data_IF_892397872581
#
_entry.id   IF_892397872581
#
_cell.length_a   1.000
_cell.length_b   1.000
_cell.length_c   1.000
_cell.angle_alpha   90.00
_cell.angle_beta   90.00
_cell.angle_gamma   90.00
#
_symmetry.space_group_name_H-M   'P 1'
#
loop_
_entity.id
_entity.type
_entity.pdbx_description
1 polymer ?
#
# COMPACT_ATOMS: atom_id res chain seq x y z
N UNK A 1 2.60 -19.65 5.93
CA UNK A 1 3.14 -18.22 5.94
C UNK A 1 3.91 -17.79 4.95
N UNK A 2 3.32 -17.00 3.86
CA UNK A 2 4.44 -16.83 2.79
C UNK A 2 4.65 -15.21 2.92
N UNK A 3 5.60 -15.15 3.75
CA UNK A 3 5.62 -13.38 3.46
C UNK A 3 6.58 -13.23 2.97
N UNK A 4 5.85 -12.29 1.60
CA UNK A 4 6.86 -11.13 0.63
C UNK A 4 7.97 -10.56 1.98
N UNK A 5 9.03 -10.02 1.47
CA UNK A 5 9.62 -9.56 2.39
C UNK A 5 9.23 -8.09 2.54
N UNK A 6 9.41 -7.88 3.56
CA UNK A 6 8.96 -6.29 4.00
C UNK A 6 9.85 -5.69 2.82
N UNK A 7 9.35 -4.97 1.66
CA UNK A 7 9.82 -3.76 0.71
C UNK A 7 10.95 -2.33 2.04
N UNK A 8 11.85 -2.65 2.20
CA UNK A 8 12.87 -1.47 2.55
C UNK A 8 12.21 -0.16 2.43
N UNK A 9 11.46 0.57 2.99
CA UNK A 9 11.16 1.78 2.38
C UNK A 9 12.80 2.82 2.72
N UNK A 10 12.69 3.54 1.82
CA UNK A 10 13.71 4.38 1.96
C UNK A 10 13.46 6.00 2.83
N UNK A 11 14.09 5.80 3.68
CA UNK A 11 13.69 7.56 3.95
C UNK A 11 15.28 8.60 4.33
N UNK A 12 14.75 9.35 4.04
CA UNK A 12 15.36 10.90 3.59
C UNK A 12 14.86 11.64 4.72
N UNK A 13 15.85 11.99 5.73
CA UNK A 13 15.76 13.28 6.40
C UNK A 13 16.44 14.22 6.76
N UNK A 14 15.97 15.60 6.91
CA UNK A 14 16.77 16.82 6.71
C UNK A 14 16.34 18.10 7.50
N UNK A 15 17.33 18.31 9.11
CA UNK A 15 16.96 18.87 9.63
C UNK A 15 16.26 20.52 8.81
N UNK A 16 16.81 20.93 8.18
CA UNK A 16 16.71 22.35 7.70
C UNK A 16 16.42 22.13 6.41
N UNK A 17 16.28 21.51 5.34
CA UNK A 17 15.59 20.89 4.33
C UNK A 17 16.16 19.80 3.46
N UNK A 18 15.55 18.98 2.79
CA UNK A 18 15.79 18.15 1.58
C UNK A 18 16.05 18.28 0.06
N UNK A 19 17.02 18.72 -0.33
CA UNK A 19 17.04 18.90 -2.12
C UNK A 19 17.41 17.81 -2.47
N UNK A 20 16.71 17.35 -3.66
CA UNK A 20 16.97 16.18 -4.70
C UNK A 20 16.88 16.58 -6.10
N UNK A 21 18.20 16.78 -6.92
CA UNK A 21 18.09 17.24 -8.40
C UNK A 21 18.66 16.71 -8.74
N UNK A 22 17.83 16.42 -10.18
CA UNK A 22 18.36 15.69 -11.85
C UNK A 22 18.77 17.11 -12.73
N UNK A 23 19.86 17.51 -12.73
CA UNK A 23 20.12 19.22 -13.32
C UNK A 23 20.50 18.72 -14.74
N UNK A 24 20.50 17.53 -15.29
CA UNK A 24 21.00 17.55 -16.92
C UNK A 24 20.08 17.58 -17.31
N UNK A 25 20.18 18.67 -18.70
CA UNK A 25 19.40 19.12 -20.21
C UNK A 25 19.35 17.91 -20.76
N UNK A 26 18.53 16.62 -20.26
CA UNK A 26 18.36 15.97 -21.02
C UNK A 26 16.90 15.34 -20.57
N UNK A 27 15.54 14.55 -22.37
CA UNK A 27 14.55 14.12 -21.70
C UNK A 27 15.28 12.92 -20.72
N UNK A 28 16.02 12.05 -20.79
CA UNK A 28 16.15 11.19 -19.86
C UNK A 28 16.42 11.83 -18.03
N UNK A 29 16.93 12.74 -17.92
CA UNK A 29 17.40 13.15 -16.29
C UNK A 29 15.55 13.17 -15.38
N UNK A 30 15.98 12.12 -15.03
CA UNK A 30 14.21 11.97 -14.28
C UNK A 30 14.42 11.43 -12.79
N UNK A 31 13.18 11.85 -12.13
CA UNK A 31 13.48 11.24 -10.99
C UNK A 31 12.89 10.01 -10.46
N UNK A 32 12.43 8.74 -9.89
CA UNK A 32 12.15 7.69 -9.50
C UNK A 32 12.08 7.37 -8.33
N UNK A 33 10.70 7.95 -7.24
CA UNK A 33 10.62 7.85 -6.02
C UNK A 33 9.71 6.60 -5.77
N UNK A 34 10.41 5.42 -5.08
CA UNK A 34 9.60 4.78 -4.89
C UNK A 34 9.50 4.12 -3.14
N UNK A 35 7.90 3.72 -2.54
CA UNK A 35 7.95 3.90 -1.04
C UNK A 35 9.34 4.51 -0.10
N UNK A 36 9.25 5.67 -0.10
CA UNK A 36 10.25 6.89 0.25
C UNK A 36 9.38 7.81 1.03
N UNK A 37 9.82 7.89 2.40
CA UNK A 37 9.63 9.11 2.99
C UNK A 37 10.72 9.62 3.25
N UNK A 38 9.83 11.34 2.60
CA UNK A 38 10.98 12.38 2.57
C UNK A 38 10.79 13.35 3.76
N UNK A 39 11.26 13.45 5.05
CA UNK A 39 10.59 14.34 6.14
C UNK A 39 11.69 15.61 5.80
N UNK A 40 11.84 16.81 6.29
CA UNK A 40 11.95 17.70 6.64
C UNK A 40 11.58 18.66 8.14
N UNK A 41 12.00 18.65 9.22
CA UNK A 41 12.09 19.16 10.10
C UNK A 41 11.27 21.05 10.16
N UNK A 42 12.56 21.53 9.87
CA UNK A 42 12.58 22.95 9.82
C UNK A 42 13.05 23.50 8.79
N UNK A 43 12.74 22.77 6.84
CA UNK A 43 13.31 23.56 6.52
C UNK A 43 12.08 23.10 5.01
N UNK A 44 12.21 22.98 3.70
CA UNK A 44 11.86 22.86 2.75
C UNK A 44 12.26 21.46 2.17
N UNK A 45 11.43 20.55 1.33
CA UNK A 45 11.50 19.52 0.52
C UNK A 45 11.79 20.23 -0.67
N UNK A 46 12.85 20.09 -1.78
CA UNK A 46 13.19 21.04 -3.27
C UNK A 46 13.08 19.63 -3.96
N UNK A 47 12.32 19.25 -4.94
CA UNK A 47 12.51 17.90 -5.72
C UNK A 47 12.17 18.96 -7.55
N UNK A 48 13.64 18.62 -7.91
CA UNK A 48 14.08 19.40 -9.15
C UNK A 48 14.28 18.23 -10.52
N UNK A 49 13.85 18.47 -11.52
CA UNK A 49 14.49 17.26 -12.76
C UNK A 49 14.09 18.26 -14.20
N UNK A 50 15.10 18.28 -14.74
CA UNK A 50 14.36 18.48 -16.20
C UNK A 50 13.64 17.48 -17.44
N UNK A 51 13.49 16.11 -16.50
CA UNK A 51 12.86 15.27 -17.45
C UNK A 51 11.50 14.87 -16.20
N UNK A 52 11.11 13.76 -16.47
CA UNK A 52 9.85 13.39 -15.88
C UNK A 52 9.95 12.62 -14.43
N UNK A 53 8.96 13.44 -13.43
CA UNK A 53 9.07 12.64 -12.20
C UNK A 53 7.70 11.66 -12.14
N UNK A 54 8.45 10.47 -11.16
CA UNK A 54 7.48 9.31 -11.20
C UNK A 54 7.79 9.37 -9.31
N UNK A 55 6.60 9.37 -8.52
CA UNK A 55 6.33 8.46 -7.38
C UNK A 55 5.16 7.15 -7.29
N UNK A 56 5.98 6.61 -7.19
CA UNK A 56 5.07 4.94 -7.08
C UNK A 56 4.88 4.59 -5.73
N UNK A 57 3.84 4.12 -5.43
CA UNK A 57 3.26 3.17 -4.31
C UNK A 57 3.38 1.88 -4.48
N UNK A 58 4.78 1.25 -3.92
CA UNK A 58 4.72 -0.26 -4.10
C UNK A 58 3.39 -0.93 -3.65
N UNK A 59 2.85 -1.88 -3.65
CA UNK A 59 2.48 -3.02 -3.23
C UNK A 59 2.99 -4.03 -2.61
N UNK A 60 2.63 -3.98 -0.93
CA UNK A 60 3.52 -5.14 -0.18
C UNK A 60 1.93 -6.28 -0.08
N UNK A 61 2.16 -7.05 -0.56
CA UNK A 61 1.06 -8.46 -0.11
C UNK A 61 1.78 -9.25 0.55
N UNK A 62 0.45 -9.80 2.09
CA UNK A 62 0.42 -10.20 2.70
C UNK A 62 -0.25 -11.67 2.26
N UNK A 63 -0.06 -12.85 2.34
CA UNK A 63 -1.26 -14.16 2.24
C UNK A 63 -0.89 -14.99 3.73
N UNK A 64 -1.86 -15.40 3.98
CA UNK A 64 -1.82 -16.09 4.86
C UNK A 64 -2.72 -17.52 4.83
N UNK A 65 -2.33 -18.56 5.09
CA UNK A 65 -3.35 -20.21 4.72
C UNK A 65 -2.83 -20.52 5.90
N UNK A 66 -4.45 -20.96 6.53
CA UNK A 66 -4.81 -21.74 7.79
C UNK A 66 -5.78 -22.91 7.37
N UNK A 67 -5.16 -24.13 7.54
CA UNK A 67 -6.18 -25.49 7.81
C UNK A 67 -6.29 -26.27 8.88
N UNK A 68 -7.22 -25.98 9.41
CA UNK A 68 -8.32 -26.62 10.70
C UNK A 68 -8.94 -27.90 10.49
N UNK A 69 -8.40 -29.25 10.59
CA UNK A 69 -9.45 -30.27 11.20
C UNK A 69 -9.55 -30.97 12.33
N UNK A 70 -10.64 -31.01 12.99
CA UNK A 70 -10.85 -31.67 13.93
C UNK A 70 -12.05 -32.41 14.45
N UNK A 71 -12.62 -33.46 15.28
CA UNK A 71 -13.67 -34.15 15.67
C UNK A 71 -14.20 -33.60 16.59
N UNK A 72 -15.15 -33.60 16.89
CA UNK A 72 -16.33 -33.52 17.93
C UNK A 72 -17.63 -34.18 18.11
N UNK A 73 -18.23 -34.08 18.82
CA UNK A 73 -19.24 -34.99 19.33
C UNK A 73 -18.90 -36.57 20.08
N UNK A 74 -19.61 -37.39 20.05
CA UNK A 74 -19.85 -38.71 20.96
C UNK A 74 -19.11 -39.60 19.61
N UNK A 75 -18.96 -41.12 20.58
CA UNK A 75 -17.79 -42.03 19.71
C UNK A 75 -18.76 -42.59 18.67
N UNK A 76 -20.06 -42.20 18.63
CA UNK A 76 -21.48 -43.17 17.89
C UNK A 76 -21.52 -42.00 16.55
N UNK A 77 -22.04 -40.99 17.26
CA UNK A 77 -21.83 -39.65 16.37
C UNK A 77 -20.92 -38.44 16.08
N UNK A 78 -19.68 -38.82 15.56
CA UNK A 78 -19.02 -37.82 15.34
C UNK A 78 -19.18 -36.88 13.72
N UNK A 79 -18.68 -35.28 14.11
CA UNK A 79 -18.88 -34.62 13.08
C UNK A 79 -16.83 -34.34 13.07
N UNK A 80 -17.36 -34.44 11.87
CA UNK A 80 -15.95 -34.22 11.43
C UNK A 80 -15.42 -32.90 10.63
N UNK A 81 -15.09 -31.88 11.15
CA UNK A 81 -15.16 -30.34 10.60
C UNK A 81 -13.71 -29.92 9.88
N UNK A 82 -13.65 -29.89 8.48
CA UNK A 82 -12.13 -28.96 8.23
C UNK A 82 -12.58 -27.90 7.70
N UNK A 83 -11.78 -26.65 8.08
CA UNK A 83 -12.18 -25.37 8.58
C UNK A 83 -10.44 -24.90 7.30
N UNK A 84 -10.71 -24.49 6.58
CA UNK A 84 -9.48 -23.19 5.15
C UNK A 84 -9.93 -22.01 5.45
N UNK A 85 -9.08 -20.81 5.95
CA UNK A 85 -8.83 -19.88 6.71
C UNK A 85 -7.57 -18.86 5.24
N UNK A 86 -8.28 -18.51 3.97
CA UNK A 86 -7.69 -17.72 3.65
C UNK A 86 -7.52 -16.08 3.27
N UNK A 87 -6.60 -15.78 3.80
CA UNK A 87 -6.34 -13.78 4.11
C UNK A 87 -5.73 -13.62 2.81
N UNK A 88 -5.61 -12.65 2.15
CA UNK A 88 -4.86 -12.16 1.09
C UNK A 88 -5.10 -10.54 1.53
N UNK A 89 -3.96 -9.83 2.05
CA UNK A 89 -3.97 -8.12 2.34
C UNK A 89 -2.61 -7.75 0.96
N UNK A 90 -3.14 -6.65 0.62
CA UNK A 90 -2.37 -5.81 -0.36
C UNK A 90 -2.37 -4.83 -0.15
N UNK A 91 -1.73 -4.34 0.42
CA UNK A 91 -1.77 -2.80 1.22
C UNK A 91 -1.09 -1.64 0.18
N UNK A 92 -0.60 -0.88 -0.44
CA UNK A 92 -0.13 0.00 -1.09
C UNK A 92 0.81 1.32 0.03
N UNK A 93 2.17 1.09 -0.29
CA UNK A 93 3.04 1.77 0.45
C UNK A 93 3.40 3.05 -0.01
N UNK A 94 2.61 3.49 0.47
CA UNK A 94 2.97 5.52 -0.23
C UNK A 94 4.15 6.27 0.05
N UNK A 95 4.56 6.82 -0.92
CA UNK A 95 5.77 8.01 -0.56
C UNK A 95 5.10 9.41 0.13
N UNK A 96 5.07 9.43 1.16
CA UNK A 96 5.60 10.53 1.77
C UNK A 96 6.27 11.66 1.91
N UNK A 97 5.91 12.93 1.63
CA UNK A 97 6.61 13.85 1.84
C UNK A 97 5.82 15.29 2.84
N UNK A 98 7.19 15.03 4.07
CA UNK A 98 6.40 16.09 4.72
C UNK A 98 7.42 16.72 5.13
N UNK A 99 7.48 18.59 4.96
CA UNK A 99 8.09 19.90 5.33
C UNK A 99 7.62 20.96 6.28
N UNK A 100 7.91 20.96 7.13
CA UNK A 100 7.62 22.25 7.93
C UNK A 100 7.02 23.36 7.26
N UNK A 101 8.16 24.06 6.20
CA UNK A 101 7.92 25.10 5.59
C UNK A 101 7.98 24.93 4.11
N UNK A 102 7.54 23.99 3.67
CA UNK A 102 6.99 23.51 2.47
C UNK A 102 7.71 22.99 1.39
N UNK A 103 6.69 22.37 0.71
CA UNK A 103 7.22 21.67 -0.53
C UNK A 103 7.13 22.36 -1.64
N UNK A 104 8.47 22.67 -2.78
CA UNK A 104 8.94 22.95 -4.15
C UNK A 104 8.88 21.61 -5.29
N UNK A 105 8.12 21.28 -5.80
CA UNK A 105 8.27 19.59 -6.69
C UNK A 105 8.25 20.76 -8.03
N UNK A 106 9.33 20.56 -8.66
CA UNK A 106 9.37 21.26 -10.40
C UNK A 106 9.75 20.08 -11.27
N UNK A 107 9.29 19.89 -12.68
CA UNK A 107 9.51 18.78 -13.47
C UNK A 107 9.54 19.68 -14.88
N UNK A 108 10.73 19.60 -15.66
CA UNK A 108 10.27 20.16 -16.91
C UNK A 108 9.86 19.39 -18.32
N UNK A 109 9.11 17.66 -17.44
CA UNK A 109 8.53 16.69 -17.72
C UNK A 109 6.66 16.37 -16.88
N UNK A 110 6.79 15.54 -17.41
CA UNK A 110 5.13 15.18 -16.37
C UNK A 110 5.58 14.54 -15.04
N UNK A 111 4.88 14.46 -14.02
CA UNK A 111 4.65 14.46 -12.73
C UNK A 111 3.59 13.40 -13.05
N UNK A 112 3.88 12.10 -12.26
CA UNK A 112 3.05 11.21 -11.80
C UNK A 112 3.26 10.79 -10.57
N UNK A 113 2.00 10.87 -9.85
CA UNK A 113 1.98 9.96 -8.34
C UNK A 113 0.67 9.34 -8.34
N UNK A 114 1.55 8.59 -7.46
CA UNK A 114 0.25 7.27 -6.87
C UNK A 114 0.40 6.68 -5.72
N UNK A 115 -0.81 6.95 -5.20
CA UNK A 115 -1.08 7.32 -3.39
C UNK A 115 -0.10 7.96 -2.97
N UNK A 116 0.73 9.04 -3.34
CA UNK A 116 1.47 10.26 -2.61
C UNK A 116 0.77 10.66 -1.89
N UNK A 117 1.54 11.34 -0.85
CA UNK A 117 0.98 12.23 0.31
C UNK A 117 2.00 13.44 0.31
N UNK A 118 1.94 14.82 0.46
CA UNK A 118 2.23 16.05 0.01
C UNK A 118 2.18 16.79 1.30
N UNK A 119 2.79 16.66 2.54
CA UNK A 119 2.25 17.68 3.51
C UNK A 119 2.97 18.58 4.22
N UNK A 120 2.87 19.79 4.40
CA UNK A 120 3.02 20.96 4.51
C UNK A 120 2.31 21.43 5.75
N UNK A 121 2.57 21.33 6.87
CA UNK A 121 1.56 21.99 7.82
C UNK A 121 1.91 23.20 8.17
N UNK A 122 2.99 23.99 7.77
CA UNK A 122 3.17 25.56 8.00
C UNK A 122 4.07 26.06 6.92
N UNK A 123 3.61 25.42 5.70
CA UNK A 123 4.32 26.23 4.67
C UNK A 123 3.16 25.78 3.16
N UNK A 124 3.64 26.14 2.22
CA UNK A 124 3.26 26.01 0.90
C UNK A 124 3.81 25.00 0.14
N UNK A 125 2.56 24.07 -0.89
CA UNK A 125 3.01 23.09 -1.64
C UNK A 125 3.11 24.09 -3.01
N UNK A 126 3.89 23.89 -3.64
CA UNK A 126 4.05 24.14 -4.91
C UNK A 126 4.88 22.98 -6.05
N UNK A 127 3.83 22.36 -6.77
CA UNK A 127 3.76 21.29 -8.08
C UNK A 127 3.82 22.03 -9.23
N UNK A 128 5.21 22.22 -9.98
CA UNK A 128 5.32 22.58 -11.40
C UNK A 128 5.51 21.53 -12.20
N UNK A 129 4.50 20.97 -13.10
CA UNK A 129 5.01 20.45 -14.41
C UNK A 129 4.96 20.80 -15.61
N UNK A 130 6.42 20.57 -16.60
CA UNK A 130 6.35 21.30 -17.85
C UNK A 130 5.04 20.62 -18.49
N UNK A 131 4.95 19.60 -18.68
CA UNK A 131 4.12 18.35 -19.66
C UNK A 131 2.25 18.40 -19.00
N UNK A 132 2.72 17.62 -17.92
CA UNK A 132 1.25 17.35 -17.28
C UNK A 132 1.78 16.47 -15.19
N UNK A 133 0.54 17.14 -14.98
CA UNK A 133 0.65 16.40 -13.18
C UNK A 133 -0.55 15.24 -13.27
N UNK A 134 -0.58 14.50 -12.50
CA UNK A 134 -1.35 13.67 -12.43
C UNK A 134 -1.17 12.88 -11.21
N UNK A 135 -2.52 12.74 -10.88
CA UNK A 135 -2.43 12.48 -9.31
C UNK A 135 -3.14 10.99 -9.30
N UNK A 136 -2.98 9.92 -8.81
CA UNK A 136 -3.61 8.46 -8.77
C UNK A 136 -3.97 8.04 -7.50
N UNK A 137 -4.90 7.47 -7.36
CA UNK A 137 -5.29 6.40 -6.51
C UNK A 137 -4.91 5.30 -6.71
N UNK A 138 -4.77 4.28 -5.79
CA UNK A 138 -3.97 2.87 -5.72
C UNK A 138 -5.13 2.41 -4.86
N UNK A 139 -5.03 0.93 -5.17
CA UNK A 139 -6.38 0.06 -4.47
C UNK A 139 -6.05 -0.76 -3.17
N UNK A 140 -5.88 -0.53 -2.22
CA UNK A 140 -5.77 -1.51 -0.87
C UNK A 140 -6.96 -2.44 -1.30
N UNK A 141 -6.58 -4.03 -1.15
CA UNK A 141 -7.42 -5.02 -1.20
C UNK A 141 -7.47 -5.86 -0.10
N UNK A 142 -8.53 -5.98 0.72
CA UNK A 142 -8.80 -6.82 1.96
C UNK A 142 -9.30 -8.01 1.22
N UNK A 143 -9.00 -9.21 1.31
CA UNK A 143 -9.70 -10.87 1.02
C UNK A 143 -9.78 -11.42 2.38
N UNK A 144 -10.59 -12.02 2.41
CA UNK A 144 -10.87 -12.95 3.55
C UNK A 144 -12.27 -14.14 2.67
N UNK A 145 -11.32 -15.52 3.07
CA UNK A 145 -12.17 -16.61 2.69
C UNK A 145 -12.03 -17.45 3.98
N UNK A 146 -13.82 -17.92 4.34
CA UNK A 146 -13.82 -19.42 5.06
C UNK A 146 -14.26 -20.17 4.24
N UNK A 147 -13.42 -21.52 4.24
CA UNK A 147 -14.01 -22.66 3.47
C UNK A 147 -14.57 -24.13 4.62
N UNK A 148 -15.86 -24.28 5.15
CA UNK A 148 -15.79 -25.38 5.94
C UNK A 148 -16.51 -26.25 5.56
N UNK A 149 -15.50 -27.54 5.71
CA UNK A 149 -16.26 -29.16 4.88
C UNK A 149 -16.96 -29.37 6.60
N UNK A 150 -18.10 -30.01 6.48
CA UNK A 150 -18.51 -30.81 7.84
C UNK A 150 -19.29 -31.83 7.20
N UNK A 151 -18.25 -33.12 7.90
CA UNK A 151 -19.31 -34.35 7.76
C UNK A 151 -19.63 -35.36 9.01
N UNK A 152 -20.60 -35.64 9.10
CA UNK A 152 -21.51 -36.09 9.92
C UNK A 152 -21.09 -37.97 9.94
N UNK A 153 -20.88 -38.82 10.83
CA UNK A 153 -20.81 -40.19 10.91
C UNK A 153 -21.24 -40.59 11.92
N UNK A 154 -22.28 -41.77 11.99
CA UNK A 154 -23.15 -42.61 12.87
C UNK A 154 -23.02 -43.92 12.74
N UNK A 155 -22.22 -44.46 13.58
CA UNK A 155 -21.59 -45.58 13.93
C UNK A 155 -20.38 -45.81 12.28
N UNK A 156 -19.47 -44.82 12.36
CA UNK A 156 -18.94 -45.14 11.28
C UNK A 156 -19.11 -44.59 9.65
N UNK A 157 -20.52 -44.88 9.40
CA UNK A 157 -21.38 -44.62 7.95
C UNK A 157 -21.19 -43.23 8.08
N UNK A 158 -20.84 -42.35 6.94
CA UNK A 158 -20.94 -41.16 6.61
C UNK A 158 -22.53 -40.70 6.02
N UNK A 159 -23.48 -40.03 6.75
CA UNK A 159 -24.53 -39.93 6.56
C UNK A 159 -24.89 -38.71 6.15
N UNK A 160 -24.06 -37.37 6.23
CA UNK A 160 -24.39 -35.72 5.98
C UNK A 160 -23.00 -35.46 5.66
N UNK A 161 -22.97 -34.57 4.82
CA UNK A 161 -21.81 -33.87 4.13
C UNK A 161 -22.54 -32.44 3.91
N UNK A 162 -21.64 -31.29 4.31
CA UNK A 162 -22.19 -29.92 4.20
C UNK A 162 -20.84 -29.05 4.10
N UNK A 163 -20.82 -28.44 2.89
CA UNK A 163 -19.72 -27.27 2.68
C UNK A 163 -20.44 -26.26 2.72
N UNK A 164 -19.77 -24.89 3.33
CA UNK A 164 -20.24 -23.67 3.51
C UNK A 164 -18.78 -22.89 3.18
N UNK A 165 -18.80 -22.02 2.51
CA UNK A 165 -18.06 -21.12 1.69
C UNK A 165 -18.12 -19.83 1.89
N UNK A 166 -17.83 -18.96 2.89
CA UNK A 166 -18.29 -17.44 2.64
C UNK A 166 -16.75 -16.82 2.18
N UNK A 167 -17.01 -15.75 1.69
CA UNK A 167 -15.96 -14.97 1.07
C UNK A 167 -16.62 -13.32 1.03
N UNK A 168 -15.49 -12.78 2.13
CA UNK A 168 -15.29 -11.09 1.93
C UNK A 168 -14.07 -10.56 1.02
N UNK A 169 -14.62 -9.26 0.30
CA UNK A 169 -13.85 -8.83 -0.18
C UNK A 169 -13.66 -7.42 -0.02
N UNK A 170 -13.22 -6.08 0.43
CA UNK A 170 -13.15 -5.02 0.83
C UNK A 170 -11.64 -4.43 -0.14
N UNK A 171 -12.27 -3.37 -0.60
CA UNK A 171 -11.45 -2.54 -2.00
C UNK A 171 -11.34 -1.34 -1.37
N UNK A 172 -10.43 -0.86 -0.73
CA UNK A 172 -10.22 0.67 -0.66
C UNK A 172 -9.40 1.48 -1.38
N UNK A 173 -9.93 3.07 -2.00
CA UNK A 173 -8.96 3.75 -2.97
C UNK A 173 -8.05 4.73 -1.89
N UNK A 174 -6.79 4.61 -1.70
CA UNK A 174 -5.81 5.39 -1.59
C UNK A 174 -5.69 6.49 -2.34
N UNK A 175 -5.90 7.31 -2.23
CA UNK A 175 -5.48 8.53 -3.25
C UNK A 175 -4.38 9.14 -2.66
N UNK A 176 -3.67 10.11 -3.62
CA UNK A 176 -2.45 11.03 -3.65
C UNK A 176 -3.37 11.90 -2.93
N UNK A 177 -2.65 12.78 -2.21
CA UNK A 177 -3.18 13.99 -1.01
C UNK A 177 -1.99 14.86 -0.98
N UNK A 178 -2.56 16.43 -1.11
CA UNK A 178 -2.03 17.58 -0.93
C UNK A 178 -2.40 17.86 0.03
N UNK A 179 -1.81 18.31 1.15
CA UNK A 179 -2.46 19.21 2.37
C UNK A 179 -1.08 20.13 3.46
N UNK A 180 -1.84 21.17 2.20
CA UNK A 180 -0.79 22.61 3.51
C UNK A 180 -1.44 23.63 4.65
N UNK A 181 -1.29 23.85 5.10
CA UNK A 181 -2.04 25.41 6.17
C UNK A 181 -1.51 26.59 5.58
N UNK A 182 -2.33 27.13 5.47
CA UNK A 182 -2.61 28.73 4.80
C UNK A 182 -2.12 29.60 6.00
N UNK A 183 -0.70 30.33 6.55
CA UNK A 183 -0.98 31.23 7.53
C UNK A 183 -1.51 31.90 7.43
#
# INVERSE_FOLDING_TARGET
>A
VLKTPPTLAAELSGKTGVSISAPYANENSRILLSTTDISSENGKIKIQSYGDQYYYARQSELYTFERRSYKTGKWYNRKHITEVKEHKNAKPDAVNLSASQGIDIKSGGSIDAYATAFDAPKGSINIEAGRKLTLYAVEELNYDKLDSQKRRRFLGISYSKAHDTTTQVMKTALPSRVVAESA
#
